data_IF_752694135015
#
_entry.id   IF_752694135015
#
_cell.length_a   1.000
_cell.length_b   1.000
_cell.length_c   1.000
_cell.angle_alpha   90.00
_cell.angle_beta   90.00
_cell.angle_gamma   90.00
#
_symmetry.space_group_name_H-M   'P 1'
#
loop_
_entity.id
_entity.type
_entity.pdbx_description
1 polymer ?
#
# COMPACT_ATOMS: atom_id res chain seq x y z
N UNK A 1 10.25 -33.29 15.93
CA UNK A 1 10.46 -31.83 15.67
C UNK A 1 9.32 -31.40 14.80
N UNK A 2 8.67 -30.36 15.94
CA UNK A 2 7.32 -29.85 15.17
C UNK A 2 7.49 -28.97 14.28
N UNK A 3 6.91 -28.62 13.06
CA UNK A 3 6.51 -27.99 12.12
C UNK A 3 6.40 -26.32 13.08
N UNK A 4 7.51 -25.17 13.15
CA UNK A 4 7.03 -24.24 13.57
C UNK A 4 5.44 -23.59 13.04
N UNK A 5 4.42 -23.21 13.77
CA UNK A 5 3.21 -22.77 13.15
C UNK A 5 3.76 -21.78 12.28
N UNK A 6 3.06 -21.87 10.87
CA UNK A 6 2.59 -20.83 9.90
C UNK A 6 1.88 -19.51 10.61
N UNK A 7 2.63 -18.40 10.20
CA UNK A 7 2.49 -17.09 10.30
C UNK A 7 1.00 -17.14 9.68
N UNK A 8 -0.36 -16.81 9.55
CA UNK A 8 -1.04 -16.86 8.84
C UNK A 8 -1.35 -14.63 8.45
N UNK A 9 -1.16 -14.40 7.68
CA UNK A 9 -1.06 -13.19 7.34
C UNK A 9 -2.46 -13.04 6.52
N UNK A 10 -3.46 -11.75 7.14
CA UNK A 10 -4.61 -11.61 6.32
C UNK A 10 -4.82 -9.94 6.50
N UNK A 11 -5.45 -9.59 5.45
CA UNK A 11 -5.61 -7.85 5.07
C UNK A 11 -6.53 -8.00 4.57
N UNK A 12 -7.18 -6.97 5.30
CA UNK A 12 -8.86 -6.29 4.60
C UNK A 12 -8.99 -4.60 4.11
N UNK A 13 -9.27 -4.46 2.97
CA UNK A 13 -9.12 -3.54 2.30
C UNK A 13 -10.75 -2.55 2.32
N UNK A 14 -10.47 -1.30 2.81
CA UNK A 14 -11.63 -0.57 2.64
C UNK A 14 -11.51 0.67 2.10
N UNK A 15 -12.81 0.45 0.39
CA UNK A 15 -12.62 1.68 -0.70
C UNK A 15 -14.05 1.74 -0.42
N UNK A 16 -14.17 3.54 -1.26
CA UNK A 16 -14.91 4.56 -1.33
C UNK A 16 -14.66 4.62 -2.67
N UNK A 17 -15.59 4.09 -3.37
CA UNK A 17 -16.05 4.19 -4.64
C UNK A 17 -14.45 3.57 -5.67
N UNK A 18 -13.59 4.31 -6.21
CA UNK A 18 -12.09 3.58 -6.39
C UNK A 18 -11.17 4.21 -5.60
N UNK A 19 -11.51 4.77 -4.55
CA UNK A 19 -10.19 5.17 -3.50
C UNK A 19 -10.38 4.16 -2.43
N UNK A 20 -8.90 3.94 -1.95
CA UNK A 20 -8.54 2.75 -1.11
C UNK A 20 -8.81 3.42 0.07
N UNK A 21 -9.58 3.36 1.12
CA UNK A 21 -9.45 4.12 2.30
C UNK A 21 -8.66 3.36 3.20
N UNK A 22 -8.56 2.12 3.60
CA UNK A 22 -8.00 1.85 5.01
C UNK A 22 -7.79 0.24 4.02
N UNK A 23 -6.54 0.05 4.82
CA UNK A 23 -6.23 -1.50 4.77
C UNK A 23 -5.79 -1.80 6.44
N UNK A 24 -6.36 -3.07 6.55
CA UNK A 24 -6.25 -3.74 7.78
C UNK A 24 -5.55 -4.85 7.77
N UNK A 25 -4.05 -4.83 8.53
CA UNK A 25 -3.09 -6.21 8.44
C UNK A 25 -3.47 -7.29 10.18
N UNK A 26 -3.92 -8.18 9.85
CA UNK A 26 -4.17 -8.61 10.65
C UNK A 26 -3.17 -9.63 11.02
N UNK A 27 -2.67 -9.69 12.08
CA UNK A 27 -1.05 -10.46 12.17
C UNK A 27 -1.62 -11.72 13.36
N UNK A 28 -1.85 -13.13 12.63
CA UNK A 28 -1.64 -14.28 13.79
C UNK A 28 -0.44 -14.61 14.03
N UNK A 29 -0.17 -14.47 15.20
CA UNK A 29 1.59 -15.00 15.09
C UNK A 29 1.62 -16.29 15.90
N UNK A 30 2.35 -17.10 15.66
CA UNK A 30 2.76 -18.43 15.79
C UNK A 30 2.94 -18.58 17.59
N UNK A 31 2.77 -19.81 18.49
CA UNK A 31 2.80 -19.89 19.74
C UNK A 31 3.40 -19.40 20.23
N UNK A 32 3.37 -18.53 21.66
CA UNK A 32 3.76 -17.10 22.79
C UNK A 32 4.20 -16.13 21.56
N UNK A 33 3.42 -15.01 20.68
CA UNK A 33 3.48 -13.89 20.28
C UNK A 33 2.11 -13.26 20.89
N UNK A 34 1.71 -12.11 21.23
CA UNK A 34 0.36 -11.64 20.82
C UNK A 34 -0.09 -11.38 19.37
N UNK A 35 -1.41 -11.14 19.60
CA UNK A 35 -1.92 -11.13 18.01
C UNK A 35 -1.99 -9.51 18.02
N UNK A 36 -1.65 -8.93 16.85
CA UNK A 36 -1.42 -7.09 16.74
C UNK A 36 -2.38 -7.20 15.28
N UNK A 37 -3.17 -6.09 14.85
CA UNK A 37 -3.76 -5.49 13.96
C UNK A 37 -3.45 -4.42 13.47
N UNK A 38 -3.13 -3.44 12.68
CA UNK A 38 -2.40 -2.58 12.52
C UNK A 38 -3.28 -2.22 10.98
N UNK A 39 -4.11 -1.02 11.25
CA UNK A 39 -4.95 -0.09 10.51
C UNK A 39 -3.97 1.19 9.74
N UNK A 40 -3.97 0.97 8.45
CA UNK A 40 -3.62 1.99 8.01
C UNK A 40 -4.70 2.81 7.18
N UNK A 41 -4.62 4.40 7.60
CA UNK A 41 -5.88 4.87 7.02
C UNK A 41 -5.59 6.15 5.48
N UNK A 42 -5.76 5.88 4.47
CA UNK A 42 -5.02 7.26 3.37
C UNK A 42 -6.36 8.17 3.24
N UNK A 43 -5.28 9.08 3.51
CA UNK A 43 -6.04 10.72 3.63
C UNK A 43 -5.40 11.11 1.99
N UNK A 44 -6.59 11.77 0.88
CA UNK A 44 -6.19 12.10 -0.28
C UNK A 44 -6.26 13.49 -0.35
N UNK A 45 -5.11 13.74 -1.26
CA UNK A 45 -5.11 15.62 -1.60
C UNK A 45 -6.40 16.06 -1.74
N UNK A 46 -7.21 15.73 -2.73
CA UNK A 46 -8.34 15.96 -3.06
C UNK A 46 -9.93 15.22 -3.58
N UNK A 47 -10.59 14.73 -3.17
CA UNK A 47 -11.49 13.99 -3.61
C UNK A 47 -11.99 13.30 -5.33
N UNK A 48 -11.43 14.25 -5.72
CA UNK A 48 -11.28 13.87 -7.58
C UNK A 48 -9.36 13.49 -7.54
N UNK A 49 -8.97 13.08 -6.52
CA UNK A 49 -7.50 13.14 -6.67
C UNK A 49 -6.90 11.76 -6.25
N UNK A 50 -6.08 10.86 -7.23
CA UNK A 50 -5.78 9.53 -6.06
C UNK A 50 -3.99 10.08 -5.74
N UNK A 51 -3.47 11.66 -5.61
CA UNK A 51 -2.49 11.46 -4.74
C UNK A 51 -2.35 11.21 -3.26
N UNK A 52 -2.31 10.49 -2.67
CA UNK A 52 -2.09 10.09 -1.47
C UNK A 52 -1.90 11.07 -0.64
N UNK A 53 -2.09 12.16 0.60
CA UNK A 53 -1.51 13.04 1.20
C UNK A 53 -1.27 12.49 2.79
N UNK A 54 -1.85 11.80 2.95
CA UNK A 54 -1.13 11.50 4.28
C UNK A 54 -1.82 9.69 4.77
N UNK A 55 -0.86 9.41 5.63
CA UNK A 55 -1.25 8.30 6.36
C UNK A 55 -1.73 8.26 8.13
N UNK A 56 -2.75 7.49 8.27
CA UNK A 56 -2.99 7.62 9.88
C UNK A 56 -2.99 5.70 10.02
N UNK A 57 -1.66 5.48 11.09
CA UNK A 57 -1.73 4.16 11.79
C UNK A 57 -1.86 3.91 13.13
N UNK A 58 -3.16 3.12 13.18
CA UNK A 58 -3.73 2.46 14.61
C UNK A 58 -2.91 1.26 14.47
N UNK A 59 -2.76 0.60 15.67
CA UNK A 59 -1.94 -0.31 16.16
C UNK A 59 -2.74 -1.13 17.47
N UNK A 60 -3.26 -2.04 17.39
CA UNK A 60 -4.19 -2.65 18.52
C UNK A 60 -3.81 -3.37 18.90
N UNK A 61 -3.66 -4.02 20.45
CA UNK A 61 -3.17 -5.62 20.85
C UNK A 61 -4.33 -6.80 20.80
N UNK A 62 -4.29 -7.97 20.98
CA UNK A 62 -5.67 -8.78 21.19
C UNK A 62 -6.80 -8.63 21.59
N UNK A 63 -6.16 -7.63 22.59
CA UNK A 63 -7.57 -7.17 23.44
C UNK A 63 -8.65 -6.03 22.64
N UNK A 64 -7.61 -5.83 21.67
CA UNK A 64 -8.36 -3.97 20.97
C UNK A 64 -7.87 -3.44 21.20
N UNK A 65 -7.21 -2.90 22.46
CA UNK A 65 -6.51 -1.78 22.97
C UNK A 65 -5.78 -0.91 22.12
N UNK A 66 -6.32 -0.06 21.94
CA UNK A 66 -5.01 1.36 21.01
C UNK A 66 -3.59 1.27 21.63
N UNK A 67 -2.86 0.62 21.03
CA UNK A 67 -1.19 0.70 21.73
C UNK A 67 -0.42 1.85 21.50
N UNK A 68 -0.56 2.30 19.96
CA UNK A 68 0.35 3.04 19.02
C UNK A 68 -0.76 3.68 18.32
N UNK A 69 -0.38 5.33 18.08
CA UNK A 69 -0.55 5.88 17.05
C UNK A 69 0.13 6.62 16.47
N UNK A 70 0.44 7.17 15.05
CA UNK A 70 0.93 7.70 14.12
C UNK A 70 0.55 8.47 12.70
N UNK A 71 1.06 9.50 12.24
CA UNK A 71 0.93 10.02 11.25
C UNK A 71 1.77 10.08 10.51
N UNK A 72 2.12 9.60 9.03
CA UNK A 72 3.05 10.27 8.07
C UNK A 72 1.88 10.68 7.10
N UNK A 73 2.82 11.05 6.30
CA UNK A 73 2.97 11.85 5.24
C UNK A 73 3.56 12.11 3.87
N UNK A 74 3.19 11.15 2.54
CA UNK A 74 3.27 11.49 1.33
C UNK A 74 3.71 12.49 0.75
N UNK A 75 5.00 12.49 -0.41
CA UNK A 75 5.86 13.49 -0.50
C UNK A 75 5.72 13.01 -2.13
N UNK A 76 4.43 13.61 -3.00
CA UNK A 76 4.86 13.17 -4.23
C UNK A 76 5.34 14.06 -5.68
N UNK A 77 5.46 13.26 -6.85
CA UNK A 77 6.03 14.36 -8.09
C UNK A 77 4.80 14.45 -8.65
N UNK A 78 5.04 15.51 -9.72
CA UNK A 78 3.94 16.46 -10.36
C UNK A 78 3.07 14.99 -11.08
N UNK A 79 2.97 13.57 -11.32
CA UNK A 79 2.29 12.87 -11.74
C UNK A 79 1.23 12.22 -10.31
N UNK A 80 1.67 12.44 -8.97
CA UNK A 80 0.88 11.56 -8.03
C UNK A 80 1.53 10.53 -7.60
N UNK A 81 3.08 10.08 -7.78
CA UNK A 81 3.31 9.57 -7.80
C UNK A 81 4.59 9.66 -6.33
N UNK A 82 4.51 8.83 -4.96
CA UNK A 82 4.88 8.73 -3.96
C UNK A 82 6.38 8.90 -3.98
N UNK A 83 6.88 9.47 -3.85
CA UNK A 83 8.69 9.67 -3.93
C UNK A 83 9.40 10.09 -2.41
N UNK A 84 8.68 10.12 -1.37
CA UNK A 84 9.05 10.13 -0.11
C UNK A 84 7.88 10.03 0.71
N UNK A 85 8.50 9.72 2.25
CA UNK A 85 7.05 9.67 3.51
C UNK A 85 7.86 9.84 4.39
N UNK A 86 7.20 11.07 4.98
CA UNK A 86 7.71 11.78 6.53
C UNK A 86 6.64 11.64 7.81
N UNK A 87 7.83 11.48 8.53
CA UNK A 87 7.04 11.23 10.28
C UNK A 87 6.19 12.19 10.33
N UNK A 88 5.50 12.66 11.62
CA UNK A 88 5.09 13.81 11.80
C UNK A 88 5.59 14.88 12.83
N UNK A 89 7.61 14.30 12.49
CA UNK A 89 8.80 15.49 13.33
C UNK A 89 8.66 15.83 12.13
N UNK A 90 8.46 15.35 10.37
CA UNK A 90 9.01 15.97 9.59
C UNK A 90 10.30 15.00 8.87
N UNK A 91 10.77 13.68 9.61
CA UNK A 91 12.01 13.48 9.30
C UNK A 91 11.41 12.09 8.11
N UNK A 92 12.76 11.71 7.02
CA UNK A 92 11.80 10.93 6.01
C UNK A 92 12.08 9.76 6.75
N UNK A 93 11.24 9.04 6.74
CA UNK A 93 11.15 7.58 6.74
C UNK A 93 11.17 6.48 5.60
N UNK A 94 10.71 7.13 4.55
CA UNK A 94 10.46 6.24 3.08
C UNK A 94 11.66 7.39 2.76
N UNK A 95 11.93 6.73 1.70
CA UNK A 95 12.57 6.99 -0.30
C UNK A 95 12.37 5.81 -1.35
N UNK A 96 11.48 6.36 -2.09
CA UNK A 96 11.50 5.28 -3.49
C UNK A 96 12.04 6.15 -4.82
N UNK A 97 12.34 4.95 -5.84
CA UNK A 97 12.78 5.81 -6.99
C UNK A 97 12.18 4.84 -8.12
N UNK A 98 11.22 4.77 -9.28
CA UNK A 98 10.73 4.30 -10.58
C UNK A 98 11.35 4.87 -11.52
N UNK A 99 11.22 3.23 -12.23
CA UNK A 99 11.38 3.19 -13.62
C UNK A 99 10.13 3.95 -14.33
N UNK A 100 9.82 4.58 -15.79
CA UNK A 100 8.84 4.70 -16.55
C UNK A 100 7.97 4.46 -16.50
N UNK A 101 8.03 2.84 -15.93
CA UNK A 101 6.46 1.94 -16.23
C UNK A 101 6.12 1.87 -14.61
N UNK A 102 6.72 2.47 -13.69
CA UNK A 102 5.74 2.23 -12.59
C UNK A 102 6.68 1.55 -11.62
N UNK A 103 7.61 0.75 -12.20
CA UNK A 103 8.29 -0.24 -11.06
C UNK A 103 8.87 0.81 -9.99
N UNK A 104 9.33 -0.19 -9.31
CA UNK A 104 9.75 0.60 -7.80
C UNK A 104 11.07 -0.20 -8.10
N UNK A 105 12.09 0.42 -8.27
CA UNK A 105 13.44 0.21 -8.75
C UNK A 105 14.31 0.32 -7.66
N UNK A 106 13.76 1.14 -7.00
CA UNK A 106 14.88 1.23 -5.38
C UNK A 106 14.10 1.97 -4.31
N UNK A 107 13.88 0.92 -3.06
CA UNK A 107 13.62 1.93 -2.07
C UNK A 107 14.51 2.00 -0.90
N UNK A 108 14.09 3.07 0.35
CA UNK A 108 14.74 2.75 1.43
C UNK A 108 14.19 2.89 2.32
N UNK A 109 13.99 2.43 3.50
CA UNK A 109 13.11 1.98 4.33
C UNK A 109 14.39 2.90 5.61
N UNK A 110 14.39 4.44 5.97
CA UNK A 110 15.17 5.30 6.87
C UNK A 110 15.20 5.17 8.19
N UNK A 111 13.67 4.89 8.81
CA UNK A 111 13.55 4.71 10.07
C UNK A 111 13.84 2.69 10.57
N UNK A 112 14.66 2.89 11.44
CA UNK A 112 14.27 1.84 12.17
C UNK A 112 12.84 1.57 12.91
N UNK A 113 12.42 0.44 12.56
CA UNK A 113 10.42 -0.28 13.18
C UNK A 113 9.23 0.52 12.45
N UNK A 114 9.14 -0.30 11.81
CA UNK A 114 8.00 -0.23 10.71
C UNK A 114 6.91 1.05 10.71
N UNK A 115 6.99 2.25 10.62
CA UNK A 115 6.57 3.67 10.63
C UNK A 115 6.03 3.96 9.66
N UNK A 116 6.68 3.25 8.23
CA UNK A 116 5.64 3.65 6.99
C UNK A 116 5.90 2.61 6.57
N UNK A 117 4.12 2.34 5.67
CA UNK A 117 4.30 1.75 5.11
C UNK A 117 3.49 2.53 3.84
N UNK A 118 4.38 1.83 2.39
CA UNK A 118 3.76 2.76 1.43
C UNK A 118 3.39 2.02 0.10
N UNK A 119 2.16 1.90 -0.04
CA UNK A 119 2.13 0.65 -1.07
C UNK A 119 1.54 1.04 -2.78
N UNK A 120 1.33 2.41 -2.82
CA UNK A 120 0.77 3.14 -3.80
C UNK A 120 2.04 3.30 -4.85
N UNK A 121 1.48 3.49 -5.93
CA UNK A 121 2.76 3.32 -7.04
C UNK A 121 2.11 4.71 -8.08
N UNK A 122 2.08 4.27 -9.12
CA UNK A 122 1.28 5.12 -10.21
C UNK A 122 -0.01 5.32 -9.71
N UNK A 123 -0.77 6.43 -10.00
CA UNK A 123 -1.65 7.29 -9.34
C UNK A 123 -3.24 5.99 -9.52
N UNK A 124 -3.79 5.82 -8.45
CA UNK A 124 -4.87 4.82 -8.67
C UNK A 124 -4.25 3.16 -8.42
N UNK A 125 -2.55 2.76 -8.52
CA UNK A 125 -2.27 1.56 -8.33
C UNK A 125 -1.91 1.49 -6.47
N UNK A 126 -2.24 0.44 -6.24
CA UNK A 126 -1.65 -0.41 -4.75
C UNK A 126 -0.92 -1.61 -5.03
N UNK A 127 0.18 -1.65 -4.45
CA UNK A 127 1.35 -3.12 -4.55
C UNK A 127 0.49 -3.68 -3.78
N UNK A 128 0.36 -5.27 -4.43
CA UNK A 128 -0.31 -6.11 -3.69
C UNK A 128 1.38 -7.24 -3.71
N UNK A 129 1.72 -7.45 -2.08
CA UNK A 129 2.64 -7.59 -2.10
C UNK A 129 2.98 -9.52 -2.29
N UNK A 130 1.62 -9.84 -2.17
CA UNK A 130 1.52 -11.66 -2.49
C UNK A 130 1.80 -11.78 -3.49
N UNK A 131 1.30 -11.10 -4.47
CA UNK A 131 1.85 -11.54 -5.77
C UNK A 131 2.98 -10.64 -6.84
N UNK A 132 3.31 -9.42 -6.48
CA UNK A 132 4.39 -8.89 -7.11
C UNK A 132 3.61 -7.68 -8.41
N UNK A 133 2.36 -7.79 -8.32
CA UNK A 133 1.98 -6.95 -9.06
C UNK A 133 1.32 -5.71 -8.06
N UNK A 134 0.54 -4.66 -9.38
CA UNK A 134 -0.41 -3.86 -8.99
C UNK A 134 -1.44 -3.67 -9.15
N UNK A 135 -2.52 -3.71 -8.48
CA UNK A 135 -3.93 -3.88 -8.36
C UNK A 135 -3.69 -2.29 -8.75
N UNK A 136 -5.20 -2.25 -9.56
CA UNK A 136 -5.69 -1.02 -10.59
C UNK A 136 -6.92 -1.65 -10.47
N UNK A 137 -7.64 -0.88 -9.37
CA UNK A 137 -9.10 -1.50 -9.55
C UNK A 137 -9.19 -2.34 -10.36
N UNK A 138 -10.00 -2.40 -11.81
CA UNK A 138 -10.30 -3.88 -12.41
C UNK A 138 -9.29 -4.90 -12.62
N UNK A 139 -8.03 -4.29 -12.60
CA UNK A 139 -6.95 -5.26 -13.01
C UNK A 139 -6.00 -5.26 -12.41
N UNK A 140 -4.97 -5.84 -12.56
CA UNK A 140 -3.42 -6.19 -12.34
C UNK A 140 -2.26 -5.75 -13.35
N UNK A 141 -1.59 -4.73 -13.08
CA UNK A 141 -0.81 -4.48 -13.70
C UNK A 141 0.71 -5.07 -13.53
N UNK A 142 1.44 -5.52 -15.01
CA UNK A 142 2.67 -5.53 -14.37
C UNK A 142 3.89 -4.76 -14.72
N UNK A 143 4.33 -4.46 -13.57
CA UNK A 143 5.58 -2.85 -14.15
C UNK A 143 6.69 -3.39 -14.99
N UNK A 144 7.18 -4.38 -14.85
CA UNK A 144 8.35 -5.30 -15.65
C UNK A 144 7.60 -5.47 -16.98
N UNK A 145 6.89 -5.69 -17.60
CA UNK A 145 6.06 -5.70 -19.25
C UNK A 145 5.34 -4.78 -19.36
N UNK A 146 4.76 -3.47 -18.54
CA UNK A 146 4.15 -2.58 -18.24
C UNK A 146 2.94 -2.50 -18.95
N UNK A 147 2.09 -3.35 -19.41
CA UNK A 147 0.93 -3.67 -19.01
C UNK A 147 0.02 -4.84 -18.28
N UNK A 148 -1.18 -4.51 -18.57
CA UNK A 148 -2.50 -5.43 -17.87
C UNK A 148 -1.99 -6.39 -17.90
N UNK A 149 -2.34 -7.70 -16.58
CA UNK A 149 -2.46 -9.16 -17.05
C UNK A 149 -3.73 -9.43 -17.48
N UNK A 150 -4.79 -8.63 -17.58
CA UNK A 150 -6.06 -9.01 -18.49
C UNK A 150 -6.65 -8.00 -19.23
N UNK A 151 -7.50 -8.73 -20.07
CA UNK A 151 -8.24 -7.35 -20.98
C UNK A 151 -8.74 -6.69 -20.39
N UNK A 152 -9.22 -5.47 -20.53
CA UNK A 152 -9.87 -4.37 -20.70
C UNK A 152 -11.56 -4.90 -21.13
N UNK A 153 -11.73 -4.77 -19.36
CA UNK A 153 -13.59 -4.81 -19.32
C UNK A 153 -14.53 -4.19 -19.89
N UNK A 154 -13.93 -2.95 -20.80
CA UNK A 154 -14.82 -2.26 -21.26
C UNK A 154 -14.77 -2.19 -22.70
N UNK A 155 -13.93 -3.35 -22.66
CA UNK A 155 -13.65 -3.91 -24.22
C UNK A 155 -12.78 -3.16 -25.04
N UNK A 156 -13.48 -3.04 -26.77
CA UNK A 156 -12.87 -2.49 -27.88
C UNK A 156 -13.61 -0.65 -27.57
N UNK A 157 -14.78 -0.78 -27.00
CA UNK A 157 -14.68 0.53 -26.61
C UNK A 157 -13.83 1.31 -25.97
N UNK A 158 -12.44 0.59 -25.05
CA UNK A 158 -11.64 1.43 -24.68
C UNK A 158 -10.74 1.50 -25.71
N UNK A 159 -10.47 0.84 -26.81
CA UNK A 159 -9.94 0.77 -28.15
C UNK A 159 -9.60 -0.44 -28.34
N UNK A 160 -8.19 -0.53 -29.34
CA UNK A 160 -8.05 -1.90 -30.21
C UNK A 160 -6.66 -2.44 -29.49
N UNK A 161 -6.13 -1.39 -28.35
CA UNK A 161 -5.41 -2.76 -27.24
C UNK A 161 -6.01 -2.85 -26.48
N UNK A 162 -5.75 -4.47 -26.03
CA UNK A 162 -6.96 -4.41 -25.03
C UNK A 162 -6.16 -4.41 -23.59
N UNK A 163 -4.66 -4.56 -23.80
CA UNK A 163 -3.85 -4.52 -22.48
C UNK A 163 -2.67 -3.40 -22.33
#
# INVERSE_FOLDING_TARGET
>A
MTKGGEKQLHSEFIWDGSHLVQEIRHEQSAQNTPKTDRTFTYIYRHPNSYEPLAQCIEQKDENYHRIDHAVNYFHCDQIGMPREMTDSQGKVIWRGRYDAWGGLHYDRHLAQQNQGHQPFRLQNQYFDEETGLHYNFLRYYEPMTGRFMTQDPIGLAGGNNLY
#
